data_IF_266872246975
#
_entry.id   IF_266872246975
#
_cell.length_a   1.000
_cell.length_b   1.000
_cell.length_c   1.000
_cell.angle_alpha   90.00
_cell.angle_beta   90.00
_cell.angle_gamma   90.00
#
_symmetry.space_group_name_H-M   'P 1'
#
loop_
_entity.id
_entity.type
_entity.pdbx_description
1 polymer ?
#
# COMPACT_ATOMS: atom_id res chain seq x y z
N UNK A 1 -29.50 9.05 12.08
CA UNK A 1 -31.28 8.65 11.72
C UNK A 1 -31.03 11.02 11.64
N UNK A 2 -31.77 11.41 10.32
CA UNK A 2 -32.46 12.62 10.61
C UNK A 2 -33.38 13.07 11.70
N UNK A 3 -32.76 13.59 12.64
CA UNK A 3 -33.47 14.11 13.50
C UNK A 3 -33.13 15.92 13.41
N UNK A 4 -34.46 16.41 12.37
CA UNK A 4 -34.18 17.34 11.97
C UNK A 4 -34.16 18.91 13.08
N UNK A 5 -34.66 20.30 12.64
CA UNK A 5 -35.34 21.40 13.51
C UNK A 5 -36.10 20.84 14.61
N UNK A 6 -36.12 20.55 15.70
CA UNK A 6 -37.18 20.68 16.96
C UNK A 6 -37.33 21.75 17.58
N UNK A 7 -38.07 22.24 17.51
CA UNK A 7 -38.88 24.05 18.58
C UNK A 7 -40.17 23.64 19.41
N UNK A 8 -39.52 23.78 20.67
CA UNK A 8 -39.96 23.57 21.82
C UNK A 8 -40.27 25.14 22.56
N UNK A 9 -41.81 25.16 22.07
CA UNK A 9 -42.31 26.65 22.86
C UNK A 9 -42.15 26.02 24.48
N UNK A 10 -41.72 27.34 25.31
CA UNK A 10 -41.17 27.50 26.96
C UNK A 10 -42.12 28.41 27.50
N UNK A 11 -42.71 29.20 26.67
CA UNK A 11 -43.32 30.41 27.33
C UNK A 11 -44.43 30.91 27.01
N UNK A 12 -45.58 31.83 27.60
CA UNK A 12 -46.72 31.87 27.37
C UNK A 12 -47.46 32.50 26.25
N UNK A 13 -46.03 33.48 25.78
CA UNK A 13 -46.15 34.42 24.28
C UNK A 13 -46.06 33.73 23.26
N UNK A 14 -46.77 33.66 21.84
CA UNK A 14 -45.79 33.02 20.99
C UNK A 14 -44.86 33.60 20.59
N UNK A 15 -43.90 32.81 20.13
CA UNK A 15 -42.22 32.73 19.54
C UNK A 15 -41.33 32.71 20.53
N UNK A 16 -41.49 32.15 22.01
CA UNK A 16 -41.05 31.93 22.96
C UNK A 16 -40.14 30.42 23.02
N UNK A 17 -39.50 30.11 22.33
CA UNK A 17 -39.18 28.81 21.86
C UNK A 17 -37.40 28.48 21.81
N UNK A 18 -37.44 27.52 22.22
CA UNK A 18 -35.97 26.81 22.18
C UNK A 18 -35.80 25.74 20.97
N UNK A 19 -34.76 25.96 20.42
CA UNK A 19 -34.53 24.97 19.01
C UNK A 19 -33.14 24.19 19.25
N UNK A 20 -33.93 23.18 19.15
CA UNK A 20 -33.11 22.15 19.30
C UNK A 20 -32.63 21.88 17.90
N UNK A 21 -31.41 21.71 17.56
CA UNK A 21 -31.00 21.36 15.70
C UNK A 21 -29.95 20.24 16.30
N UNK A 22 -29.80 19.17 15.25
CA UNK A 22 -29.18 17.77 15.70
C UNK A 22 -29.03 17.37 14.72
N UNK A 23 -27.20 17.25 14.68
CA UNK A 23 -26.18 16.63 13.16
C UNK A 23 -26.69 15.40 12.84
N UNK A 24 -27.45 15.08 11.45
CA UNK A 24 -27.42 13.42 10.59
C UNK A 24 -25.87 12.60 11.43
N UNK A 25 -26.35 12.30 12.56
CA UNK A 25 -25.28 10.93 13.09
C UNK A 25 -25.45 9.18 12.22
N UNK A 26 -25.96 9.98 10.76
CA UNK A 26 -25.87 8.42 10.33
C UNK A 26 -24.23 8.11 9.67
N UNK A 27 -23.81 6.85 9.97
CA UNK A 27 -22.50 6.44 9.78
C UNK A 27 -22.08 6.22 8.44
N UNK A 28 -23.18 6.34 7.70
CA UNK A 28 -23.32 6.51 6.03
C UNK A 28 -22.29 7.67 5.71
N UNK A 29 -22.76 8.90 6.23
CA UNK A 29 -21.88 10.33 6.68
C UNK A 29 -20.83 10.59 6.85
N UNK A 30 -20.65 10.27 8.26
CA UNK A 30 -19.62 10.33 8.99
C UNK A 30 -18.71 8.82 9.00
N UNK A 31 -18.71 7.60 8.19
CA UNK A 31 -18.47 6.89 7.80
C UNK A 31 -16.94 6.59 7.30
N UNK A 32 -15.85 5.68 7.51
CA UNK A 32 -14.36 5.71 7.27
C UNK A 32 -14.26 5.92 5.53
N UNK A 33 -13.93 6.73 5.25
CA UNK A 33 -14.03 6.67 3.65
C UNK A 33 -12.71 6.23 3.23
N UNK A 34 -12.10 5.03 3.00
CA UNK A 34 -11.01 4.34 2.72
C UNK A 34 -11.00 3.68 1.24
N UNK A 35 -10.61 4.25 0.08
CA UNK A 35 -10.13 3.97 -1.00
C UNK A 35 -9.17 3.30 -1.43
N UNK A 36 -8.91 2.07 -1.55
CA UNK A 36 -7.74 1.58 -1.91
C UNK A 36 -7.44 1.56 -3.35
N UNK A 37 -6.04 1.61 -3.74
CA UNK A 37 -5.65 1.73 -4.38
C UNK A 37 -5.89 -0.11 -5.67
N UNK A 38 -6.23 0.03 -6.94
CA UNK A 38 -6.47 -1.41 -7.74
C UNK A 38 -4.84 -2.08 -7.68
N UNK A 39 -4.74 -3.31 -7.00
CA UNK A 39 -3.68 -3.42 -7.01
C UNK A 39 -2.85 -4.01 -8.45
N UNK A 40 -1.63 -3.14 -8.68
CA UNK A 40 -0.77 -3.53 -10.08
C UNK A 40 -0.40 -5.09 -9.56
N UNK A 41 -0.57 -5.61 -10.50
CA UNK A 41 -0.16 -7.10 -10.35
C UNK A 41 1.61 -7.06 -10.43
N UNK A 42 1.97 -7.37 -10.02
CA UNK A 42 3.58 -7.46 -9.70
C UNK A 42 3.78 -8.80 -10.17
N UNK A 43 3.89 -8.54 -11.72
CA UNK A 43 4.47 -9.61 -12.59
C UNK A 43 5.68 -9.74 -13.40
N UNK A 44 6.99 -10.17 -12.10
CA UNK A 44 8.04 -10.34 -12.08
C UNK A 44 7.97 -11.91 -12.45
N UNK A 45 7.76 -12.41 -14.11
CA UNK A 45 8.58 -13.45 -14.32
C UNK A 45 10.00 -13.58 -14.44
N UNK A 46 11.08 -14.21 -13.65
CA UNK A 46 12.66 -13.84 -13.93
C UNK A 46 13.33 -13.10 -13.04
N UNK A 47 14.38 -13.10 -13.44
CA UNK A 47 15.59 -12.22 -12.73
C UNK A 47 15.61 -10.79 -13.28
N UNK A 48 15.77 -9.58 -12.67
CA UNK A 48 16.10 -8.84 -13.34
C UNK A 48 17.29 -7.88 -13.61
N UNK A 49 17.73 -7.63 -14.61
CA UNK A 49 19.00 -7.46 -15.57
C UNK A 49 19.31 -6.23 -14.09
N UNK A 50 20.87 -5.75 -13.94
CA UNK A 50 21.56 -4.75 -13.04
C UNK A 50 20.95 -3.25 -13.77
N UNK A 51 20.56 -2.82 -14.88
CA UNK A 51 19.83 -1.61 -15.69
C UNK A 51 18.46 -1.81 -15.43
N UNK A 52 18.00 -2.63 -14.93
CA UNK A 52 16.29 -2.58 -14.97
C UNK A 52 15.59 -2.40 -13.48
N UNK A 53 16.89 -3.00 -12.28
CA UNK A 53 17.02 -2.68 -10.68
C UNK A 53 17.27 -0.91 -10.58
N UNK A 54 18.80 -0.82 -11.21
CA UNK A 54 19.25 0.69 -11.01
C UNK A 54 18.30 1.65 -11.79
N UNK A 55 17.29 1.25 -12.75
CA UNK A 55 16.85 2.16 -13.53
C UNK A 55 15.01 2.13 -12.48
N UNK A 56 14.84 1.21 -11.24
CA UNK A 56 13.64 1.15 -10.81
C UNK A 56 12.69 0.41 -11.71
N UNK A 57 12.58 0.35 -13.31
CA UNK A 57 11.80 -0.17 -14.27
C UNK A 57 11.22 -1.13 -14.12
N UNK A 58 10.39 -1.47 -12.99
CA UNK A 58 10.13 -3.26 -12.88
C UNK A 58 8.55 -3.10 -12.70
N UNK A 59 7.79 -2.04 -11.82
CA UNK A 59 6.59 -2.59 -11.34
C UNK A 59 5.94 -0.84 -11.97
N UNK A 60 4.86 -1.72 -13.47
CA UNK A 60 4.64 -0.58 -14.35
C UNK A 60 3.43 -0.08 -13.78
N UNK A 61 3.59 1.05 -12.89
CA UNK A 61 2.08 2.24 -13.08
C UNK A 61 2.75 2.42 -14.14
N UNK A 62 1.68 2.30 -15.60
CA UNK A 62 1.60 3.46 -16.79
C UNK A 62 1.74 4.62 -16.49
N UNK A 63 2.34 5.54 -17.45
CA UNK A 63 2.28 7.16 -17.39
C UNK A 63 0.99 7.44 -16.85
N UNK A 64 0.32 8.18 -15.83
CA UNK A 64 -1.20 8.17 -15.28
C UNK A 64 -1.22 9.67 -14.87
N UNK A 65 -2.85 9.87 -14.95
CA UNK A 65 -3.11 11.17 -14.33
C UNK A 65 -4.08 10.71 -13.39
N UNK A 66 -3.36 10.87 -12.08
CA UNK A 66 -4.33 10.77 -10.93
C UNK A 66 -4.98 12.36 -10.73
N UNK A 67 -6.40 12.43 -10.38
CA UNK A 67 -7.02 13.37 -9.49
C UNK A 67 -7.71 12.68 -8.33
N UNK A 68 -7.42 13.74 -7.41
CA UNK A 68 -8.07 13.30 -5.92
C UNK A 68 -8.91 14.05 -5.77
N UNK A 69 -10.63 14.21 -5.52
CA UNK A 69 -11.77 14.33 -4.76
C UNK A 69 -11.71 14.25 -3.46
N UNK A 70 -11.61 14.96 -2.77
CA UNK A 70 -11.99 14.91 -1.18
C UNK A 70 -12.42 16.11 -0.48
N UNK A 71 -13.07 16.29 0.55
CA UNK A 71 -13.96 17.02 1.28
C UNK A 71 -13.44 18.68 0.81
N UNK A 72 -12.50 18.91 1.29
CA UNK A 72 -12.09 20.06 1.02
C UNK A 72 -11.92 20.99 -0.05
N UNK A 73 -12.14 19.60 -1.32
CA UNK A 73 -11.60 19.81 -2.95
C UNK A 73 -11.15 18.88 -3.65
N UNK A 74 -10.35 19.41 -4.80
CA UNK A 74 -10.02 18.77 -6.17
C UNK A 74 -8.44 18.94 -6.17
N UNK A 75 -7.42 18.08 -5.96
CA UNK A 75 -5.53 18.11 -6.33
C UNK A 75 -5.62 19.02 -7.47
N UNK A 76 -6.05 18.69 -8.68
CA UNK A 76 -5.98 19.18 -9.84
C UNK A 76 -4.85 17.38 -10.33
N UNK A 77 -4.72 17.67 -11.59
CA UNK A 77 -4.09 16.43 -12.11
C UNK A 77 -2.31 16.51 -11.56
N UNK A 78 -2.08 15.13 -11.35
CA UNK A 78 -1.13 14.60 -10.47
C UNK A 78 -0.51 13.76 -11.41
N UNK A 79 0.63 14.30 -12.00
CA UNK A 79 1.35 13.34 -13.13
C UNK A 79 2.17 12.20 -12.14
N UNK A 80 2.03 11.06 -12.58
CA UNK A 80 2.24 9.66 -12.33
C UNK A 80 3.52 9.33 -13.19
N UNK A 81 4.91 9.42 -13.20
CA UNK A 81 5.08 9.26 -14.31
C UNK A 81 5.63 7.09 -13.79
N UNK A 82 5.33 6.75 -15.66
CA UNK A 82 5.88 5.58 -15.40
C UNK A 82 6.99 4.99 -14.17
N UNK A 83 6.94 3.58 -14.00
CA UNK A 83 7.90 3.13 -12.37
C UNK A 83 7.75 4.02 -11.48
N UNK A 84 6.62 5.03 -11.20
CA UNK A 84 7.00 5.24 -9.84
C UNK A 84 6.39 3.82 -8.86
N UNK A 85 7.61 3.67 -7.82
CA UNK A 85 6.92 3.18 -6.73
C UNK A 85 5.71 3.95 -5.97
N UNK A 86 5.09 2.72 -5.04
CA UNK A 86 3.81 2.89 -4.25
C UNK A 86 4.31 4.06 -2.97
N UNK A 87 5.12 3.97 -2.65
CA UNK A 87 5.74 5.24 -2.05
C UNK A 87 5.87 6.52 -2.33
N UNK A 88 5.92 6.95 -4.01
CA UNK A 88 6.24 8.10 -4.66
C UNK A 88 4.85 8.31 -5.06
N UNK A 89 3.91 7.80 -5.31
CA UNK A 89 2.65 7.81 -5.67
C UNK A 89 1.93 8.57 -4.35
N UNK A 90 2.24 7.45 -2.86
CA UNK A 90 1.43 7.98 -1.68
C UNK A 90 2.11 9.53 -1.60
N UNK A 91 3.33 9.87 -1.63
CA UNK A 91 3.88 10.88 -1.46
C UNK A 91 3.59 11.64 -1.91
N UNK A 92 3.35 12.21 -3.56
CA UNK A 92 2.52 12.95 -4.21
C UNK A 92 1.05 13.38 -3.76
N UNK A 93 0.21 11.89 -3.26
CA UNK A 93 -1.24 12.83 -2.80
C UNK A 93 -0.71 12.99 -1.83
N UNK A 94 0.31 12.55 -0.67
CA UNK A 94 0.34 13.44 0.65
C UNK A 94 0.38 14.73 0.38
N UNK A 95 1.45 15.24 -0.28
CA UNK A 95 1.77 16.73 -0.77
C UNK A 95 -0.01 17.64 -1.27
N UNK A 96 -0.93 16.97 -1.53
CA UNK A 96 -1.93 18.19 -1.68
C UNK A 96 -3.07 17.41 -0.72
N UNK A 97 -2.74 16.35 0.33
CA UNK A 97 -3.59 16.69 1.30
C UNK A 97 -3.96 17.85 2.44
N UNK A 98 -3.37 19.24 2.24
CA UNK A 98 -3.97 20.31 2.73
C UNK A 98 -5.06 20.75 1.79
N UNK A 99 -5.21 20.24 0.28
CA UNK A 99 -6.25 21.20 -0.68
C UNK A 99 -7.19 20.39 -0.61
N UNK A 100 -7.06 18.50 -0.47
CA UNK A 100 -8.44 17.62 -0.71
C UNK A 100 -8.64 16.91 0.65
N UNK A 101 -8.22 16.92 1.96
CA UNK A 101 -8.27 16.29 3.18
C UNK A 101 -8.07 14.83 2.84
N UNK A 102 -7.03 14.37 1.76
CA UNK A 102 -6.84 12.82 1.51
C UNK A 102 -5.56 12.38 2.65
N UNK A 103 -5.05 11.39 3.03
CA UNK A 103 -4.05 10.76 3.07
C UNK A 103 -3.99 9.48 2.50
N UNK A 104 -2.61 9.05 2.37
CA UNK A 104 -2.02 8.24 1.33
C UNK A 104 -1.54 7.00 2.25
N UNK A 105 -1.39 6.12 2.09
CA UNK A 105 -0.05 5.51 2.54
C UNK A 105 -0.09 4.32 1.36
N UNK A 106 1.45 3.82 1.73
CA UNK A 106 1.67 2.95 0.73
C UNK A 106 2.54 1.37 1.42
N UNK A 107 2.24 0.50 0.53
CA UNK A 107 2.69 -0.89 0.81
C UNK A 107 2.70 -1.74 -0.47
N UNK A 108 4.02 -2.47 -0.69
CA UNK A 108 4.38 -3.04 -1.21
C UNK A 108 3.94 -4.70 -1.43
N UNK A 109 3.80 -5.66 -1.88
CA UNK A 109 3.49 -6.86 -1.90
C UNK A 109 3.62 -7.55 -2.99
N UNK A 110 4.79 -8.97 -2.77
CA UNK A 110 4.68 -9.58 -3.69
C UNK A 110 4.75 -10.92 -3.17
N UNK A 111 3.80 -11.96 -4.15
CA UNK A 111 3.92 -13.74 -3.81
C UNK A 111 4.94 -14.48 -4.49
N UNK A 112 5.96 -14.66 -4.35
CA UNK A 112 6.62 -15.76 -4.68
C UNK A 112 6.50 -16.72 -5.15
N UNK A 113 6.61 -17.81 -5.96
CA UNK A 113 6.26 -18.72 -6.76
C UNK A 113 7.60 -19.61 -7.51
N UNK A 114 7.61 -21.13 -6.82
CA UNK A 114 9.02 -21.82 -7.18
C UNK A 114 8.44 -22.86 -7.71
N UNK A 115 9.42 -23.56 -9.00
CA UNK A 115 8.76 -24.73 -10.00
C UNK A 115 9.03 -26.04 -9.16
N UNK A 116 9.73 -26.19 -8.18
CA UNK A 116 10.43 -27.35 -7.57
C UNK A 116 11.44 -27.18 -6.26
N UNK A 117 11.36 -27.84 -5.41
CA UNK A 117 12.27 -28.49 -4.01
C UNK A 117 13.35 -27.43 -4.49
N UNK A 118 14.20 -27.70 -3.69
CA UNK A 118 15.62 -27.40 -3.81
C UNK A 118 16.31 -25.88 -3.45
N UNK A 119 17.52 -25.87 -3.48
CA UNK A 119 18.37 -24.25 -3.34
C UNK A 119 17.90 -23.11 -3.92
N UNK A 120 17.78 -21.55 -3.81
CA UNK A 120 17.44 -20.96 -4.23
C UNK A 120 18.13 -19.95 -3.67
N UNK A 121 19.09 -18.88 -4.46
CA UNK A 121 19.42 -17.66 -4.29
C UNK A 121 19.21 -16.32 -4.96
N UNK A 122 19.18 -15.37 -4.29
CA UNK A 122 19.14 -14.34 -4.94
C UNK A 122 19.43 -13.15 -4.49
N UNK A 123 19.72 -11.88 -5.13
CA UNK A 123 19.80 -10.27 -4.15
C UNK A 123 18.31 -9.74 -4.11
N UNK A 124 18.32 -8.93 -3.36
CA UNK A 124 17.27 -8.20 -2.59
C UNK A 124 17.78 -6.56 -2.68
N UNK A 125 16.84 -5.99 -3.73
CA UNK A 125 17.25 -4.42 -3.31
C UNK A 125 15.57 -3.66 -3.07
N UNK A 126 15.56 -2.89 -2.32
CA UNK A 126 14.26 -1.98 -2.09
C UNK A 126 14.50 -0.79 -1.21
N UNK A 127 14.62 -1.02 -0.09
CA UNK A 127 14.75 0.78 0.59
C UNK A 127 16.82 0.95 0.74
N UNK A 128 17.21 -0.27 0.26
CA UNK A 128 18.71 0.23 0.41
C UNK A 128 18.69 0.49 -1.19
N UNK A 129 20.30 1.20 -1.13
CA UNK A 129 20.94 2.00 -2.12
C UNK A 129 20.47 0.97 -3.18
N UNK A 130 20.94 1.21 -4.52
CA UNK A 130 20.63 -0.09 -5.56
C UNK A 130 22.08 -0.42 -5.96
N UNK A 131 23.08 -0.05 -5.44
CA UNK A 131 24.16 -0.29 -5.16
C UNK A 131 24.73 -1.49 -3.98
N UNK A 132 23.91 -1.35 -3.20
CA UNK A 132 24.07 -2.06 -1.84
C UNK A 132 23.27 -3.67 -2.05
N UNK A 133 23.65 -4.68 -2.29
CA UNK A 133 23.51 -5.92 -2.72
C UNK A 133 23.28 -6.45 -1.53
N UNK A 134 21.85 -7.03 -1.53
CA UNK A 134 21.67 -7.87 -0.31
C UNK A 134 21.61 -9.27 -0.67
N UNK A 135 22.32 -10.58 -0.78
CA UNK A 135 21.83 -12.14 -0.79
C UNK A 135 21.26 -12.71 -0.05
N UNK A 136 20.49 -13.21 -0.21
CA UNK A 136 19.63 -14.36 0.61
C UNK A 136 19.56 -15.55 -0.21
N UNK A 137 19.56 -16.83 0.58
CA UNK A 137 20.32 -18.16 -0.03
C UNK A 137 19.44 -18.71 0.88
N UNK A 138 18.62 -19.42 0.80
CA UNK A 138 17.83 -20.87 1.51
C UNK A 138 17.68 -21.64 0.95
N UNK A 139 16.76 -23.08 1.28
CA UNK A 139 16.66 -24.40 0.56
C UNK A 139 15.49 -24.61 1.03
N UNK A 140 14.59 -24.91 0.09
CA UNK A 140 13.18 -24.74 0.29
C UNK A 140 12.58 -26.58 0.58
N UNK A 141 11.82 -27.30 1.50
CA UNK A 141 11.45 -28.66 1.16
C UNK A 141 10.37 -28.75 0.32
N UNK A 142 9.50 -27.84 -0.29
CA UNK A 142 8.47 -28.02 -1.17
C UNK A 142 7.93 -26.77 -1.71
N UNK A 143 7.17 -26.80 -2.93
CA UNK A 143 6.73 -25.23 -3.68
C UNK A 143 5.87 -24.74 -2.52
N UNK A 144 5.00 -24.72 -1.61
CA UNK A 144 3.68 -24.47 -0.90
C UNK A 144 4.00 -25.19 0.56
N UNK A 145 3.22 -24.22 1.25
CA UNK A 145 3.39 -24.72 3.11
C UNK A 145 4.12 -23.92 4.08
N UNK A 146 3.97 -23.80 4.91
CA UNK A 146 4.44 -22.97 6.16
C UNK A 146 5.60 -23.77 6.09
N UNK A 147 6.00 -25.21 6.68
CA UNK A 147 7.19 -25.78 7.19
C UNK A 147 7.92 -26.05 5.79
N UNK A 148 7.58 -26.19 4.72
CA UNK A 148 8.66 -26.07 3.57
C UNK A 148 9.01 -24.79 3.11
N UNK A 149 8.73 -23.87 3.55
CA UNK A 149 9.30 -22.13 3.46
C UNK A 149 9.47 -21.42 4.27
N UNK A 150 9.47 -22.59 5.36
CA UNK A 150 10.07 -21.29 6.82
C UNK A 150 11.42 -20.72 6.71
N UNK A 151 12.15 -21.69 5.94
CA UNK A 151 13.65 -21.16 6.04
C UNK A 151 14.06 -19.97 4.96
N UNK A 152 12.91 -20.05 3.79
CA UNK A 152 13.05 -19.07 3.34
C UNK A 152 12.36 -17.94 3.91
N UNK A 153 11.40 -17.67 4.66
CA UNK A 153 10.95 -16.90 5.46
C UNK A 153 11.90 -16.11 6.63
N UNK A 154 12.95 -17.13 7.21
CA UNK A 154 13.70 -16.86 7.81
C UNK A 154 15.02 -16.27 7.10
N UNK A 155 15.24 -16.95 6.09
CA UNK A 155 16.37 -15.78 5.53
C UNK A 155 16.27 -14.74 4.95
N UNK A 156 14.73 -14.30 4.29
CA UNK A 156 14.66 -12.59 3.71
C UNK A 156 14.50 -12.26 5.19
N UNK A 157 13.83 -12.60 6.46
CA UNK A 157 13.40 -11.85 7.25
C UNK A 157 14.93 -11.30 8.05
N UNK A 158 16.02 -12.14 7.93
CA UNK A 158 17.11 -12.27 8.65
C UNK A 158 18.19 -10.63 8.09
N UNK A 159 17.54 -10.64 6.75
CA UNK A 159 18.02 -9.63 6.12
C UNK A 159 16.75 -7.99 5.96
N UNK A 160 16.11 -8.21 6.56
CA UNK A 160 14.79 -6.87 6.54
C UNK A 160 15.66 -5.94 7.53
N UNK A 161 16.41 -5.95 7.95
CA UNK A 161 17.00 -4.37 8.72
C UNK A 161 17.75 -3.79 7.68
N UNK A 162 17.93 -4.04 6.51
CA UNK A 162 19.27 -3.70 5.71
C UNK A 162 18.08 -3.31 4.55
N UNK A 163 17.58 -4.39 3.65
CA UNK A 163 16.39 -4.50 2.93
C UNK A 163 14.72 -3.65 3.18
N UNK A 164 14.24 -3.59 4.12
CA UNK A 164 13.01 -3.35 4.96
C UNK A 164 11.99 -4.11 3.80
N UNK A 165 12.20 -4.99 3.54
CA UNK A 165 11.40 -6.45 3.36
C UNK A 165 11.27 -7.42 4.03
N UNK A 166 10.13 -7.45 4.59
CA UNK A 166 9.67 -8.47 5.50
C UNK A 166 8.97 -10.03 4.60
N UNK A 167 9.52 -11.31 4.94
CA UNK A 167 8.25 -12.69 4.41
C UNK A 167 7.28 -13.11 5.52
N UNK A 168 6.76 -13.08 4.75
CA UNK A 168 5.17 -14.59 5.45
C UNK A 168 4.65 -15.44 4.69
N UNK A 169 4.09 -16.46 5.31
CA UNK A 169 3.36 -17.18 4.02
C UNK A 169 1.86 -16.84 4.03
N UNK A 170 0.91 -16.93 3.17
CA UNK A 170 -0.10 -16.44 3.24
C UNK A 170 -1.10 -17.89 3.19
N UNK A 171 -2.06 -17.67 3.37
CA UNK A 171 -3.33 -18.53 3.38
C UNK A 171 -3.13 -20.04 2.58
N UNK A 172 -2.92 -19.28 1.29
CA UNK A 172 -2.34 -20.21 0.27
C UNK A 172 -1.47 -21.11 0.36
N UNK A 173 -0.25 -20.88 1.21
CA UNK A 173 1.07 -21.92 1.49
C UNK A 173 2.09 -21.20 0.67
N UNK A 174 2.15 -19.71 0.32
CA UNK A 174 3.29 -19.32 -1.16
C UNK A 174 3.17 -18.33 0.04
N UNK A 175 5.12 -18.11 -0.49
CA UNK A 175 5.57 -16.74 0.28
C UNK A 175 5.33 -15.91 -0.49
N UNK A 176 5.08 -14.97 0.76
CA UNK A 176 5.02 -13.18 0.70
C UNK A 176 5.58 -12.65 0.80
N UNK A 177 6.46 -11.66 0.04
CA UNK A 177 7.25 -10.47 0.63
C UNK A 177 6.75 -9.29 0.39
N UNK A 178 6.74 -8.29 1.73
CA UNK A 178 6.09 -7.16 1.91
C UNK A 178 7.38 -6.06 2.32
N UNK A 179 6.85 -4.82 1.70
CA UNK A 179 7.46 -3.72 2.53
C UNK A 179 6.61 -2.99 2.35
N UNK A 180 6.73 -2.44 4.00
CA UNK A 180 5.83 -1.35 4.13
C UNK A 180 6.04 0.01 4.02
N UNK A 181 6.97 0.52 3.64
CA UNK A 181 7.68 1.87 2.93
C UNK A 181 6.92 2.29 1.76
N UNK A 182 6.52 1.02 1.22
CA UNK A 182 5.47 1.10 -0.16
C UNK A 182 6.82 0.86 -1.34
N UNK A 183 8.29 0.69 -1.46
CA UNK A 183 9.49 0.87 -2.11
C UNK A 183 9.43 -0.42 -2.57
N UNK A 184 9.43 -0.89 -4.08
CA UNK A 184 9.75 -1.68 -4.93
C UNK A 184 10.36 -2.67 -4.75
N UNK A 185 10.16 -4.07 -4.96
CA UNK A 185 11.38 -5.13 -4.31
C UNK A 185 11.61 -5.69 -5.40
N UNK A 186 13.06 -5.85 -5.66
CA UNK A 186 13.92 -6.09 -6.83
C UNK A 186 14.49 -7.42 -6.62
N UNK A 187 14.67 -8.28 -7.70
CA UNK A 187 15.55 -9.44 -7.13
C UNK A 187 15.90 -9.51 -8.15
N UNK A 188 17.47 -10.09 -8.04
CA UNK A 188 18.10 -10.20 -8.91
C UNK A 188 19.20 -11.59 -8.51
#
# INVERSE_FOLDING_TARGET
GTFGTANFQVGANANQTITASTGNFRTSNYGNNNVASTTVAASITGTRTDAQVAGKTGVRVADATLQIFGNLGASGAINVAAGSSAKTVADQVNTVSSKTGVTATARTEGTATFSAAGAYSFDIVADNAATETVRVSFTIGGTTGADNLANAVSAINDVSGKTGVTASINSNGQLVMTNDSGNDIFLR
#
